data_IF_261729996082
#
_entry.id   IF_261729996082
#
_cell.length_a   1.000
_cell.length_b   1.000
_cell.length_c   1.000
_cell.angle_alpha   90.00
_cell.angle_beta   90.00
_cell.angle_gamma   90.00
#
_symmetry.space_group_name_H-M   'P 1'
#
loop_
_entity.id
_entity.type
_entity.pdbx_description
1 polymer ?
#
# COMPACT_ATOMS: atom_id res chain seq x y z
N UNK A 1 -13.42 6.77 10.02
CA UNK A 1 -13.33 8.47 9.45
C UNK A 1 -14.13 8.22 7.29
N UNK A 2 -14.48 9.58 7.35
CA UNK A 2 -14.63 9.15 5.57
C UNK A 2 -14.14 9.33 4.83
N UNK A 3 -12.67 9.56 4.96
CA UNK A 3 -12.05 9.19 4.12
C UNK A 3 -11.38 7.89 3.64
N UNK A 4 -10.97 6.86 4.68
CA UNK A 4 -11.16 5.36 4.51
C UNK A 4 -12.30 4.75 4.09
N UNK A 5 -13.65 5.40 3.97
CA UNK A 5 -14.47 4.99 3.26
C UNK A 5 -14.36 4.79 1.65
N UNK A 6 -14.12 6.35 1.33
CA UNK A 6 -14.30 6.85 0.46
C UNK A 6 -12.35 6.04 -0.70
N UNK A 7 -11.85 5.96 0.11
CA UNK A 7 -10.34 5.39 -0.22
C UNK A 7 -10.78 4.15 -0.75
N UNK A 8 -11.21 3.28 0.16
CA UNK A 8 -11.60 1.78 0.18
C UNK A 8 -12.60 1.60 -1.14
N UNK A 9 -13.76 2.33 -0.74
CA UNK A 9 -14.61 2.52 -1.86
C UNK A 9 -13.89 2.56 -3.33
N UNK A 10 -13.10 3.04 -3.44
CA UNK A 10 -12.76 3.68 -4.68
C UNK A 10 -11.79 2.13 -5.18
N UNK A 11 -11.38 1.46 -4.64
CA UNK A 11 -10.82 0.45 -5.01
C UNK A 11 -11.64 -1.15 -5.54
N UNK A 12 -12.86 -0.51 -4.47
CA UNK A 12 -13.59 -2.18 -4.43
C UNK A 12 -14.94 -1.55 -5.32
N UNK A 13 -15.30 0.02 -6.08
CA UNK A 13 -16.24 -0.04 -7.10
C UNK A 13 -15.01 -0.39 -8.48
N UNK A 14 -14.01 0.10 -8.17
CA UNK A 14 -13.04 -0.34 -9.49
C UNK A 14 -13.34 -1.93 -9.65
N UNK A 15 -13.20 -2.72 -8.65
CA UNK A 15 -13.00 -4.09 -9.11
C UNK A 15 -14.84 -4.34 -9.27
N UNK A 16 -15.46 -4.00 -8.77
CA UNK A 16 -17.12 -3.99 -9.47
C UNK A 16 -17.62 -4.19 -10.81
N UNK A 17 -16.76 -2.64 -11.57
CA UNK A 17 -16.44 -2.77 -12.56
C UNK A 17 -16.00 -3.12 -13.34
N UNK A 18 -14.51 -3.82 -13.22
CA UNK A 18 -13.99 -4.91 -13.87
C UNK A 18 -14.77 -6.14 -14.25
N UNK A 19 -15.64 -6.45 -13.34
CA UNK A 19 -16.16 -7.62 -13.36
C UNK A 19 -17.57 -7.77 -13.50
N UNK A 20 -18.28 -6.64 -13.28
CA UNK A 20 -19.78 -6.35 -14.51
C UNK A 20 -19.76 -5.57 -15.45
N UNK A 21 -18.91 -4.96 -15.14
CA UNK A 21 -19.01 -4.05 -16.67
C UNK A 21 -19.75 -2.70 -16.13
N UNK A 22 -20.63 -2.77 -15.05
CA UNK A 22 -21.44 -1.63 -15.24
C UNK A 22 -20.85 -0.35 -14.94
N UNK A 23 -21.22 0.81 -15.81
CA UNK A 23 -20.07 2.05 -16.31
C UNK A 23 -20.65 2.83 -14.71
N UNK A 24 -21.32 2.54 -13.93
CA UNK A 24 -21.46 3.50 -12.87
C UNK A 24 -20.89 3.13 -12.04
N UNK A 25 -20.16 1.99 -11.56
CA UNK A 25 -19.16 1.48 -10.97
C UNK A 25 -17.80 2.61 -11.06
N UNK A 26 -17.69 2.20 -12.32
CA UNK A 26 -16.20 3.18 -12.53
C UNK A 26 -16.64 4.85 -12.59
N UNK A 27 -17.43 5.49 -12.94
CA UNK A 27 -18.17 6.74 -12.86
C UNK A 27 -17.92 7.36 -11.57
N UNK A 28 -18.52 6.45 -10.67
CA UNK A 28 -18.37 6.88 -9.06
C UNK A 28 -16.64 7.01 -8.35
N UNK A 29 -15.97 5.54 -8.70
CA UNK A 29 -14.42 5.95 -8.70
C UNK A 29 -13.85 7.23 -9.16
N UNK A 30 -14.36 7.59 -10.55
CA UNK A 30 -14.04 8.68 -11.09
C UNK A 30 -14.14 10.25 -10.30
N UNK A 31 -15.44 10.06 -9.72
CA UNK A 31 -15.83 11.23 -9.29
C UNK A 31 -15.07 11.16 -7.59
N UNK A 32 -14.85 10.50 -7.30
CA UNK A 32 -13.54 10.15 -5.76
C UNK A 32 -12.94 10.59 -5.91
N UNK A 33 -11.43 9.98 -7.26
CA UNK A 33 -10.24 10.50 -7.78
C UNK A 33 -10.57 12.23 -8.28
N UNK A 34 -11.48 12.25 -8.48
CA UNK A 34 -11.37 14.05 -9.15
C UNK A 34 -11.50 15.14 -8.17
N UNK A 35 -12.60 14.57 -6.72
CA UNK A 35 -12.67 14.89 -5.95
C UNK A 35 -11.14 15.31 -5.00
N UNK A 36 -10.81 14.07 -4.73
CA UNK A 36 -9.53 14.30 -3.91
C UNK A 36 -8.79 15.02 -4.99
N UNK A 37 -8.09 14.77 -6.32
CA UNK A 37 -7.07 15.58 -7.07
C UNK A 37 -7.49 16.86 -7.00
N UNK A 38 -8.73 17.26 -6.66
CA UNK A 38 -9.42 18.65 -6.49
C UNK A 38 -8.47 19.26 -5.22
N UNK A 39 -8.82 18.81 -4.22
CA UNK A 39 -8.35 19.13 -2.87
C UNK A 39 -7.38 18.79 -2.10
N UNK A 40 -6.46 18.31 -2.53
CA UNK A 40 -5.65 16.96 -1.70
C UNK A 40 -4.39 18.26 -1.85
N UNK A 41 -3.68 18.42 -2.42
CA UNK A 41 -2.78 19.56 -2.52
C UNK A 41 -3.14 20.92 -1.68
N UNK A 42 -4.57 21.50 -1.55
CA UNK A 42 -4.39 22.43 -0.37
C UNK A 42 -4.75 21.45 1.40
N UNK A 43 -4.55 20.30 1.69
CA UNK A 43 -4.67 19.82 3.01
C UNK A 43 -3.53 19.71 3.11
N UNK A 44 -3.52 20.81 4.97
CA UNK A 44 -2.65 20.91 5.35
C UNK A 44 -2.12 19.66 6.30
N UNK A 45 -0.70 19.41 6.40
CA UNK A 45 0.06 18.69 7.00
C UNK A 45 -0.13 18.66 8.62
N UNK A 46 -1.09 17.80 9.20
CA UNK A 46 -1.37 17.62 10.43
C UNK A 46 -0.94 16.38 11.23
N UNK A 47 -1.39 15.88 12.52
CA UNK A 47 -1.28 14.66 13.36
C UNK A 47 0.05 15.06 13.82
N UNK A 48 1.00 14.06 13.71
CA UNK A 48 2.77 14.03 13.82
C UNK A 48 2.53 12.90 15.37
N UNK A 49 2.00 11.82 15.38
CA UNK A 49 2.23 10.64 16.41
C UNK A 49 3.37 10.60 16.19
N UNK A 50 4.59 10.80 17.40
CA UNK A 50 5.48 9.99 17.20
C UNK A 50 6.16 8.87 16.75
N UNK A 51 6.94 9.02 15.97
CA UNK A 51 7.47 7.37 15.20
C UNK A 51 6.59 7.02 14.35
N UNK A 52 5.59 7.47 13.49
CA UNK A 52 4.06 7.27 12.93
C UNK A 52 4.09 8.41 11.77
N UNK A 53 4.92 9.72 11.79
CA UNK A 53 4.72 10.62 10.92
C UNK A 53 3.56 11.96 11.02
N UNK A 54 3.41 12.39 10.63
CA UNK A 54 2.11 13.20 10.07
C UNK A 54 1.59 12.82 9.08
N UNK A 55 -0.12 13.32 8.44
CA UNK A 55 -0.53 12.74 7.49
C UNK A 55 -1.41 14.44 6.77
N UNK A 56 -1.72 13.91 5.83
CA UNK A 56 -2.69 15.43 4.81
C UNK A 56 -4.30 14.94 4.95
N UNK A 57 -4.95 13.51 4.68
CA UNK A 57 -5.96 13.02 4.26
C UNK A 57 -6.10 12.50 5.71
N UNK A 58 -5.43 12.13 6.53
CA UNK A 58 -5.57 11.22 7.80
C UNK A 58 -3.90 11.67 8.88
N UNK A 59 -4.48 11.05 10.30
CA UNK A 59 -3.42 11.47 11.10
C UNK A 59 -2.33 11.11 11.34
N UNK A 60 -1.76 10.30 10.24
CA UNK A 60 -0.62 9.61 10.55
C UNK A 60 0.04 9.05 9.26
N UNK A 61 0.73 8.96 8.96
CA UNK A 61 1.52 8.37 7.63
C UNK A 61 1.42 6.97 7.20
N UNK A 62 1.27 5.83 8.02
CA UNK A 62 0.78 5.37 7.60
C UNK A 62 -1.04 4.95 7.19
N UNK A 63 -1.87 5.84 7.49
CA UNK A 63 -3.06 5.81 6.91
C UNK A 63 -2.99 6.88 5.65
N UNK A 64 -2.35 7.60 5.59
CA UNK A 64 -2.01 8.33 4.23
C UNK A 64 -1.72 7.38 3.08
N UNK A 65 -0.49 6.82 3.58
CA UNK A 65 -0.10 5.51 2.59
C UNK A 65 -1.43 4.59 2.32
N UNK A 66 -2.26 4.16 3.48
CA UNK A 66 -2.98 2.87 2.98
C UNK A 66 -4.32 3.49 2.10
N UNK A 67 -4.71 4.99 2.53
CA UNK A 67 -5.75 5.65 1.56
C UNK A 67 -5.32 6.20 0.02
N UNK A 68 -4.01 6.66 0.09
CA UNK A 68 -3.48 6.61 -1.30
C UNK A 68 -3.63 5.40 -2.67
N UNK A 69 -2.84 4.15 -1.78
CA UNK A 69 -2.90 2.87 -2.16
C UNK A 69 -4.21 2.58 -2.39
N UNK A 70 -5.16 2.37 -2.12
CA UNK A 70 -6.69 2.12 -2.71
C UNK A 70 -7.03 3.29 -3.45
N UNK A 71 -6.80 4.56 -3.68
CA UNK A 71 -7.28 5.32 -4.84
C UNK A 71 -6.10 4.88 -6.24
N UNK A 72 -4.79 4.71 -5.92
CA UNK A 72 -4.07 4.39 -6.74
C UNK A 72 -4.82 3.01 -7.43
N UNK A 73 -5.01 2.15 -6.24
CA UNK A 73 -5.40 0.85 -7.19
C UNK A 73 -7.15 1.02 -7.93
N UNK A 74 -7.91 1.86 -7.20
CA UNK A 74 -9.07 2.40 -7.93
C UNK A 74 -8.58 3.19 -9.26
N UNK A 75 -7.85 3.96 -9.11
CA UNK A 75 -7.35 4.82 -10.27
C UNK A 75 -6.70 3.76 -11.24
N UNK A 76 -5.62 2.41 -11.47
CA UNK A 76 -5.51 1.62 -12.10
C UNK A 76 -6.36 0.96 -13.22
N UNK A 77 -7.20 0.30 -12.42
CA UNK A 77 -8.47 -0.28 -12.58
C UNK A 77 -9.73 0.35 -13.85
N UNK A 78 -9.96 2.05 -13.40
CA UNK A 78 -10.65 2.56 -13.92
C UNK A 78 -9.90 3.49 -15.26
N UNK A 79 -8.52 3.41 -15.44
CA UNK A 79 -7.16 4.16 -16.13
C UNK A 79 -7.64 4.44 -17.54
N UNK A 80 -8.28 3.31 -17.80
CA UNK A 80 -8.89 3.27 -19.59
C UNK A 80 -9.96 4.27 -19.89
N UNK A 81 -10.88 4.59 -18.90
CA UNK A 81 -12.32 5.11 -19.08
C UNK A 81 -12.04 6.28 -18.68
N UNK A 82 -10.89 6.98 -18.35
CA UNK A 82 -10.34 8.56 -18.61
C UNK A 82 -10.39 9.24 -19.08
N UNK A 83 -10.51 10.51 -19.78
CA UNK A 83 -9.80 10.98 -20.76
C UNK A 83 -8.07 11.41 -20.55
N UNK A 84 -6.80 12.10 -20.98
CA UNK A 84 -6.58 11.72 -20.80
C UNK A 84 -5.95 13.32 -20.02
N UNK A 85 -7.18 14.03 -20.34
CA UNK A 85 -7.32 15.65 -19.16
C UNK A 85 -6.96 15.00 -17.71
N UNK A 86 -8.40 14.00 -17.73
CA UNK A 86 -8.53 13.54 -16.01
C UNK A 86 -7.37 12.87 -15.34
N UNK A 87 -6.67 11.88 -16.62
CA UNK A 87 -5.80 11.24 -16.24
C UNK A 87 -4.34 12.13 -15.37
N UNK A 88 -4.13 13.11 -15.99
CA UNK A 88 -3.07 14.18 -16.06
C UNK A 88 -3.46 15.14 -14.65
N UNK A 89 -5.20 15.09 -14.60
CA UNK A 89 -4.96 16.00 -13.33
C UNK A 89 -5.33 15.01 -12.10
N UNK A 90 -5.23 14.12 -12.08
CA UNK A 90 -5.54 12.84 -10.68
C UNK A 90 -3.94 12.58 -10.69
N UNK A 91 -3.31 12.34 -11.97
CA UNK A 91 -1.61 11.95 -11.54
C UNK A 91 -0.78 13.23 -10.83
N UNK A 92 -0.82 14.50 -11.48
CA UNK A 92 -0.31 15.75 -10.88
C UNK A 92 -0.97 15.96 -9.86
N UNK A 93 -1.76 15.77 -9.62
CA UNK A 93 -2.81 16.90 -8.18
C UNK A 93 -3.32 16.00 -6.96
N UNK A 94 -2.90 14.43 -7.37
CA UNK A 94 -2.94 13.27 -5.75
C UNK A 94 -2.05 12.74 -6.14
N UNK A 95 -1.63 11.73 -7.05
CA UNK A 95 -0.76 10.89 -7.32
C UNK A 95 0.48 11.12 -7.05
N UNK A 96 1.19 12.17 -7.62
CA UNK A 96 2.21 12.61 -7.63
C UNK A 96 2.40 13.31 -6.30
N UNK A 97 1.80 14.27 -5.76
CA UNK A 97 2.08 14.93 -4.45
C UNK A 97 1.93 14.23 -3.20
N UNK A 98 1.10 12.80 -3.58
CA UNK A 98 1.22 12.02 -2.19
C UNK A 98 2.36 11.19 -2.54
N UNK A 99 2.86 10.55 -3.68
CA UNK A 99 4.13 10.03 -3.64
C UNK A 99 5.04 10.74 -2.94
N UNK A 100 5.55 11.95 -2.88
CA UNK A 100 5.99 12.79 -2.60
C UNK A 100 6.46 13.12 -0.67
N UNK A 101 5.13 13.03 -0.57
CA UNK A 101 4.68 13.36 0.37
C UNK A 101 4.97 11.98 1.32
N UNK A 102 4.66 11.00 1.01
CA UNK A 102 5.51 9.29 1.92
C UNK A 102 6.27 9.51 1.80
N UNK A 103 7.46 9.71 0.53
CA UNK A 103 8.76 9.78 0.59
C UNK A 103 9.27 10.96 1.64
N UNK A 104 9.09 11.96 1.74
CA UNK A 104 9.54 13.23 2.58
C UNK A 104 8.97 12.13 4.17
N UNK A 105 7.98 11.48 4.37
CA UNK A 105 7.80 11.21 5.93
C UNK A 105 8.24 10.00 5.95
N UNK A 106 8.35 8.49 5.12
CA UNK A 106 9.17 7.97 4.97
C UNK A 106 10.37 7.47 6.27
N UNK A 107 10.39 7.22 7.07
CA UNK A 107 11.42 6.68 8.68
C UNK A 107 12.07 5.57 8.11
N UNK A 108 13.32 5.70 8.47
CA UNK A 108 14.32 4.54 8.10
C UNK A 108 14.27 3.59 9.90
N UNK A 109 13.08 2.75 9.57
CA UNK A 109 12.74 2.04 10.85
C UNK A 109 12.29 0.57 9.83
N UNK A 110 12.50 -0.67 10.53
CA UNK A 110 12.14 -2.00 10.73
C UNK A 110 10.92 -1.57 11.18
N UNK A 111 9.32 -1.73 10.50
CA UNK A 111 8.42 -1.42 10.99
C UNK A 111 6.89 -2.25 10.00
N UNK A 112 6.10 -3.18 10.49
CA UNK A 112 5.13 -3.07 9.74
C UNK A 112 4.65 -1.73 8.88
N UNK A 113 4.18 -0.34 9.26
CA UNK A 113 4.36 0.81 8.64
C UNK A 113 5.23 0.74 7.53
N UNK A 114 6.06 1.11 7.87
CA UNK A 114 7.22 1.44 6.45
C UNK A 114 7.21 0.49 5.48
N UNK A 115 6.78 -0.99 5.72
CA UNK A 115 6.11 -1.98 4.48
C UNK A 115 4.82 -1.63 4.29
N UNK A 116 3.81 -0.86 5.07
CA UNK A 116 3.00 -0.26 3.89
C UNK A 116 3.00 1.10 3.36
N UNK A 117 4.03 1.72 3.97
CA UNK A 117 4.18 2.89 2.96
C UNK A 117 5.02 2.41 2.00
N UNK A 118 6.50 2.12 1.68
CA UNK A 118 6.76 1.54 0.63
C UNK A 118 6.23 0.82 -0.41
N UNK A 119 5.55 0.25 0.26
CA UNK A 119 4.44 -0.87 -1.03
C UNK A 119 3.38 0.78 -1.53
N UNK A 120 2.93 1.40 -0.71
CA UNK A 120 2.18 2.83 -1.63
C UNK A 120 2.80 3.41 -2.38
N UNK A 121 3.90 3.67 -1.70
CA UNK A 121 4.98 4.79 -2.83
C UNK A 121 5.36 3.94 -4.14
N UNK A 122 5.72 2.64 -3.76
CA UNK A 122 6.52 1.59 -5.14
C UNK A 122 5.12 1.71 -6.03
N UNK A 123 3.99 1.35 -5.49
CA UNK A 123 2.50 1.60 -6.57
C UNK A 123 2.38 2.51 -6.69
N UNK A 124 2.10 3.91 -6.49
CA UNK A 124 2.19 5.21 -7.53
C UNK A 124 3.24 5.41 -7.81
N UNK A 125 4.66 4.75 -7.76
CA UNK A 125 5.93 5.01 -8.68
C UNK A 125 5.78 4.45 -9.76
N UNK A 126 5.09 3.67 -9.56
CA UNK A 126 4.87 2.24 -11.13
C UNK A 126 3.76 3.13 -11.99
N UNK A 127 3.01 3.49 -11.16
CA UNK A 127 1.76 4.21 -12.24
C UNK A 127 2.05 5.82 -12.76
N UNK A 128 2.63 6.06 -12.33
CA UNK A 128 3.20 7.41 -12.77
C UNK A 128 4.67 7.42 -13.54
N UNK A 129 4.75 6.25 -13.95
CA UNK A 129 6.04 5.79 -14.66
C UNK A 129 7.35 6.35 -14.56
N UNK A 130 8.19 6.13 -12.94
CA UNK A 130 8.82 7.52 -12.05
C UNK A 130 9.69 5.82 -11.44
N UNK A 131 10.65 5.66 -12.20
CA UNK A 131 11.65 4.78 -11.65
C UNK A 131 12.26 5.17 -10.42
N UNK A 132 12.81 6.09 -9.91
CA UNK A 132 12.50 6.72 -8.50
C UNK A 132 12.44 6.64 -7.44
N UNK A 133 11.08 7.09 -7.87
CA UNK A 133 9.89 6.80 -6.63
C UNK A 133 10.24 5.24 -6.80
N UNK A 134 9.97 4.51 -7.69
CA UNK A 134 9.84 2.94 -7.52
C UNK A 134 11.42 2.40 -6.82
N UNK A 135 12.36 3.38 -6.90
CA UNK A 135 13.95 2.81 -6.27
C UNK A 135 13.72 3.12 -4.85
N UNK A 136 12.83 3.79 -4.82
CA UNK A 136 13.46 4.88 -3.50
C UNK A 136 12.52 3.73 -2.05
N UNK A 137 10.83 3.45 -3.12
CA UNK A 137 10.50 2.53 -2.04
C UNK A 137 11.10 0.64 -1.91
N UNK A 138 11.78 0.45 -2.63
CA UNK A 138 12.48 -1.18 -2.81
C UNK A 138 13.86 -1.08 -2.70
N UNK A 139 14.39 -0.20 -2.81
CA UNK A 139 16.14 -0.24 -2.83
C UNK A 139 17.12 -0.08 -2.12
N UNK A 140 16.79 1.25 -1.76
CA UNK A 140 16.99 1.77 -1.08
C UNK A 140 17.09 1.83 0.94
N UNK A 141 17.77 1.91 1.91
CA UNK A 141 18.04 1.30 2.96
C UNK A 141 16.28 1.52 3.56
N UNK A 142 15.75 0.94 4.70
CA UNK A 142 14.89 0.01 4.90
C UNK A 142 13.48 0.01 3.85
N UNK A 143 13.73 0.21 2.48
CA UNK A 143 12.98 -0.19 1.54
C UNK A 143 12.35 -1.59 1.36
N UNK A 144 11.44 -2.21 0.55
CA UNK A 144 10.69 -3.08 1.01
C UNK A 144 11.60 -3.97 0.91
N UNK A 145 12.20 -4.59 -0.07
CA UNK A 145 13.79 -5.76 -0.23
C UNK A 145 14.55 -5.47 1.55
N UNK A 146 14.80 -4.33 1.71
CA UNK A 146 15.66 -4.78 3.25
C UNK A 146 14.47 -5.03 3.83
N UNK A 147 13.64 -4.60 4.33
CA UNK A 147 12.24 -4.81 5.49
C UNK A 147 11.99 -6.25 5.17
N UNK A 148 12.27 -6.79 3.93
CA UNK A 148 11.61 -8.45 3.77
C UNK A 148 12.89 -9.12 4.41
N UNK A 149 14.18 -8.96 3.88
CA UNK A 149 15.23 -9.75 3.98
C UNK A 149 15.68 -9.35 5.68
N UNK A 150 15.61 -8.37 6.36
CA UNK A 150 15.56 -7.91 8.02
C UNK A 150 14.94 -8.43 8.97
N UNK A 151 13.09 -8.33 8.84
CA UNK A 151 12.07 -8.07 9.31
C UNK A 151 11.61 -9.74 9.54
N UNK A 152 12.39 -10.72 9.05
CA UNK A 152 11.91 -11.92 9.40
C UNK A 152 12.53 -12.81 10.57
N UNK A 153 12.04 -13.78 11.31
CA UNK A 153 12.64 -14.73 12.03
C UNK A 153 12.88 -15.83 10.83
N UNK A 154 13.74 -16.91 11.00
CA UNK A 154 14.36 -17.67 10.87
C UNK A 154 13.15 -18.48 10.06
N UNK A 155 12.11 -18.70 11.18
CA UNK A 155 11.42 -19.65 11.02
C UNK A 155 10.23 -18.88 10.15
N UNK A 156 9.77 -17.62 9.45
CA UNK A 156 9.25 -17.12 8.50
C UNK A 156 8.14 -15.89 9.37
N UNK A 157 7.92 -15.74 10.41
CA UNK A 157 7.78 -15.47 11.51
C UNK A 157 7.94 -13.54 11.36
N UNK A 158 6.84 -12.92 11.07
CA UNK A 158 7.63 -11.34 11.35
C UNK A 158 7.97 -10.76 12.38
N UNK A 159 8.61 -9.97 12.83
CA UNK A 159 9.71 -9.91 13.73
C UNK A 159 8.76 -9.12 14.79
N UNK A 160 7.69 -8.44 14.68
CA UNK A 160 6.83 -8.01 15.67
C UNK A 160 6.14 -9.05 16.54
N UNK A 161 6.00 -10.54 16.01
CA UNK A 161 5.92 -11.39 16.89
C UNK A 161 4.40 -11.73 16.98
N UNK A 162 3.42 -11.05 16.27
CA UNK A 162 2.22 -11.83 16.38
C UNK A 162 1.36 -11.76 15.30
N UNK A 163 0.92 -12.76 15.15
CA UNK A 163 -0.08 -13.30 13.60
C UNK A 163 -0.33 -11.95 13.33
N UNK A 164 -1.49 -11.25 13.60
CA UNK A 164 -2.04 -9.75 13.31
C UNK A 164 -0.97 -9.45 12.69
N UNK A 165 0.26 -8.62 13.15
CA UNK A 165 1.17 -8.25 12.31
C UNK A 165 1.51 -8.86 11.09
N UNK A 166 2.61 -10.02 11.37
CA UNK A 166 2.50 -10.96 10.31
C UNK A 166 1.77 -10.97 9.11
N UNK A 167 0.11 -10.61 8.97
CA UNK A 167 -0.78 -10.57 8.05
C UNK A 167 -0.96 -9.32 7.29
N UNK A 168 -0.67 -8.19 8.17
CA UNK A 168 -0.29 -7.34 7.99
C UNK A 168 0.62 -6.56 7.01
N UNK A 169 1.95 -7.12 7.21
CA UNK A 169 3.03 -7.23 6.65
C UNK A 169 2.40 -7.56 5.08
N UNK A 170 1.82 -8.69 5.11
CA UNK A 170 2.09 -9.66 4.44
C UNK A 170 1.15 -9.52 3.29
N UNK A 171 0.27 -8.78 3.35
CA UNK A 171 -1.03 -8.05 2.74
C UNK A 171 -0.04 -6.34 2.01
N UNK A 172 0.65 -5.95 2.98
CA UNK A 172 1.73 -4.88 1.98
C UNK A 172 1.73 -5.55 1.22
N UNK A 173 3.32 -6.60 1.03
CA UNK A 173 4.31 -7.24 -0.21
C UNK A 173 2.98 -7.40 -1.03
N UNK A 174 1.50 -8.08 -0.69
CA UNK A 174 0.83 -8.72 -1.97
C UNK A 174 0.03 -7.36 -2.06
N UNK A 175 0.25 -6.53 -2.27
CA UNK A 175 -0.34 -5.20 -2.35
C UNK A 175 0.63 -4.57 -3.70
N UNK A 176 2.01 -4.52 -3.22
CA UNK A 176 3.25 -4.46 -3.76
C UNK A 176 3.69 -5.45 -4.89
N UNK A 177 3.35 -6.59 -4.90
CA UNK A 177 3.16 -7.82 -6.16
C UNK A 177 2.46 -7.91 -7.07
N UNK A 178 1.12 -7.38 -6.66
CA UNK A 178 0.04 -6.97 -7.77
C UNK A 178 0.34 -6.29 -8.86
N UNK A 179 1.37 -5.62 -8.65
CA UNK A 179 1.83 -4.42 -9.23
C UNK A 179 3.30 -4.69 -10.06
N UNK A 180 3.93 -5.59 -9.15
CA UNK A 180 5.31 -5.73 -10.05
C UNK A 180 5.96 -6.63 -10.15
N UNK A 181 4.61 -7.81 -10.02
CA UNK A 181 4.75 -8.91 -10.74
C UNK A 181 5.34 -8.96 -12.07
N UNK A 182 5.86 -9.85 -12.54
CA UNK A 182 6.67 -9.50 -13.81
C UNK A 182 7.52 -8.67 -14.32
N UNK A 183 7.60 -7.44 -13.14
CA UNK A 183 9.39 -7.05 -13.35
C UNK A 183 9.99 -7.25 -12.80
N UNK A 184 11.39 -6.39 -13.24
CA UNK A 184 12.11 -6.49 -12.55
C UNK A 184 12.22 -6.40 -10.86
N UNK A 185 11.33 -5.55 -10.60
CA UNK A 185 11.05 -4.77 -8.99
C UNK A 185 10.46 -5.59 -8.50
N UNK A 186 9.82 -7.19 -8.69
CA UNK A 186 9.13 -8.02 -8.07
C UNK A 186 10.13 -8.40 -7.23
N UNK A 187 9.77 -8.59 -5.91
CA UNK A 187 10.73 -9.72 -4.61
C UNK A 187 10.42 -10.63 -4.29
N UNK A 188 9.41 -11.27 -5.41
CA UNK A 188 8.96 -12.72 -5.53
C UNK A 188 10.22 -13.76 -5.32
N UNK A 189 11.38 -13.61 -6.16
CA UNK A 189 12.26 -14.34 -6.04
C UNK A 189 13.33 -14.50 -5.29
N UNK A 190 13.50 -14.01 -4.27
CA UNK A 190 14.22 -13.61 -2.61
C UNK A 190 13.38 -14.97 -2.11
N UNK A 191 12.39 -15.66 -2.70
CA UNK A 191 12.06 -16.77 -1.73
C UNK A 191 11.30 -16.53 -0.16
N UNK A 192 11.36 -15.42 0.01
CA UNK A 192 11.15 -15.10 1.64
C UNK A 192 9.50 -15.01 1.55
N UNK A 193 8.66 -14.82 0.68
CA UNK A 193 7.67 -14.82 0.62
C UNK A 193 6.97 -16.61 0.91
N UNK A 194 7.54 -17.36 0.42
CA UNK A 194 7.06 -18.98 0.80
C UNK A 194 7.27 -18.72 2.43
N UNK A 195 8.10 -18.48 2.92
CA UNK A 195 8.49 -19.02 4.85
C UNK A 195 7.51 -18.29 5.37
N UNK A 196 7.11 -16.69 4.65
CA UNK A 196 6.08 -15.84 5.61
C UNK A 196 4.50 -17.02 5.39
N UNK A 197 4.11 -17.35 4.25
CA UNK A 197 3.08 -18.20 3.91
C UNK A 197 3.34 -19.38 4.80
N UNK A 198 4.11 -20.19 4.87
CA UNK A 198 4.47 -21.86 5.76
C UNK A 198 4.50 -21.41 7.32
N UNK A 199 4.78 -20.38 7.89
CA UNK A 199 4.94 -20.32 9.39
C UNK A 199 3.43 -20.11 10.07
N UNK A 200 2.24 -19.87 9.68
CA UNK A 200 1.01 -19.81 10.24
C UNK A 200 0.20 -21.52 9.86
N UNK A 201 1.03 -22.03 9.20
CA UNK A 201 0.49 -23.64 8.91
C UNK A 201 0.40 -24.17 10.53
N UNK A 202 2.33 -23.93 10.82
CA UNK A 202 2.38 -24.29 12.16
C UNK A 202 1.37 -24.36 13.31
N UNK A 203 1.06 -22.89 13.21
CA UNK A 203 0.46 -22.08 14.35
C UNK A 203 -1.29 -23.57 14.46
N UNK A 204 -1.52 -23.88 13.74
CA UNK A 204 -2.61 -24.63 13.15
C UNK A 204 -2.99 -25.59 13.73
N UNK A 205 -3.96 -26.03 14.60
CA UNK A 205 -4.12 -27.44 15.40
C UNK A 205 -5.43 -28.26 14.08
N UNK A 206 -6.01 -29.42 14.50
CA UNK A 206 -6.14 -29.97 14.09
C UNK A 206 -7.74 -29.51 13.23
N UNK A 207 -8.18 -28.94 14.15
CA UNK A 207 -9.71 -28.04 14.18
C UNK A 207 -9.62 -26.71 13.25
N UNK A 208 -8.30 -26.01 12.92
CA UNK A 208 -8.07 -25.10 11.95
C UNK A 208 -8.34 -23.99 13.34
N UNK A 209 -8.11 -23.94 14.81
CA UNK A 209 -7.96 -22.54 15.32
C UNK A 209 -6.74 -22.57 16.02
N UNK A 210 -6.12 -21.55 15.66
CA UNK A 210 -4.79 -20.50 16.11
C UNK A 210 -4.12 -21.10 17.76
N UNK A 211 -3.40 -21.68 17.97
CA UNK A 211 -2.72 -21.84 19.08
C UNK A 211 -2.11 -20.46 19.53
N UNK A 212 -2.37 -19.67 20.46
CA UNK A 212 -2.01 -18.54 21.47
C UNK A 212 -0.15 -18.88 21.49
N UNK A 213 0.35 -18.35 20.70
CA UNK A 213 2.20 -17.97 21.31
C UNK A 213 2.06 -17.00 22.38
N UNK A 214 2.36 -18.05 23.79
CA UNK A 214 3.10 -17.90 25.03
C UNK A 214 4.18 -17.78 24.88
N UNK A 215 5.36 -16.52 24.57
CA UNK A 215 6.49 -16.33 24.74
C UNK A 215 7.15 -16.77 26.05
N UNK A 216 8.18 -17.29 26.03
CA UNK A 216 9.17 -17.91 27.26
C UNK A 216 10.38 -16.80 26.98
#
# INVERSE_FOLDING_TARGET
MMNGHNCRASYQLGLLWLLTGEAHYAQRVRQILLAYARYYPAYEVHGGIPCNGPGKMNIQTLCEANCLLELAKGYDLIRSTLTRRQQRFIESRLLRPGAAFLCQHRENQLHNHEVKVNAAIGVLGLLLDDATVVDFAINEPYGLRWQLQQGLYPEGLWFEGSAHYHFYVLQGYFDWEKFARGTDWSLMEEGLYERMLDFPLNLLTPTAHSRSLTMR
#
